data_IF_185780636196
#
_entry.id   IF_185780636196
#
_cell.length_a   1.000
_cell.length_b   1.000
_cell.length_c   1.000
_cell.angle_alpha   90.00
_cell.angle_beta   90.00
_cell.angle_gamma   90.00
#
_symmetry.space_group_name_H-M   'P 1'
#
loop_
_entity.id
_entity.type
_entity.pdbx_description
1 polymer ?
#
# COMPACT_ATOMS: atom_id res chain seq x y z
N UNK A 1 0.59 -33.24 113.29
CA UNK A 1 1.26 -33.90 111.76
C UNK A 1 0.10 -33.43 111.08
N UNK A 2 -1.25 -32.96 111.25
CA UNK A 2 -2.20 -32.88 110.24
C UNK A 2 -2.78 -31.35 110.58
N UNK A 3 -1.99 -29.93 110.32
CA UNK A 3 -2.41 -28.70 110.32
C UNK A 3 -1.98 -27.82 108.75
N UNK A 4 -1.44 -28.52 108.19
CA UNK A 4 -0.30 -27.77 106.78
C UNK A 4 -0.84 -28.62 105.78
N UNK A 5 -1.85 -29.62 105.64
CA UNK A 5 -2.42 -29.96 104.65
C UNK A 5 -3.61 -29.15 104.03
N UNK A 6 -4.44 -28.57 104.46
CA UNK A 6 -5.62 -27.58 104.23
C UNK A 6 -5.47 -26.48 103.17
N UNK A 7 -4.14 -25.94 103.35
CA UNK A 7 -4.23 -24.48 102.93
C UNK A 7 -3.50 -24.47 101.11
N UNK A 8 -2.93 -25.70 100.57
CA UNK A 8 -2.44 -25.95 99.58
C UNK A 8 -4.17 -25.97 98.53
N UNK A 9 -5.01 -26.34 98.91
CA UNK A 9 -6.04 -26.85 97.99
C UNK A 9 -7.42 -25.64 97.35
N UNK A 10 -7.20 -24.26 98.37
CA UNK A 10 -7.74 -23.43 98.30
C UNK A 10 -7.12 -21.84 97.21
N UNK A 11 -6.72 -21.72 96.37
CA UNK A 11 -5.98 -20.62 96.06
C UNK A 11 -5.77 -21.24 94.66
N UNK A 12 -6.89 -20.87 93.56
CA UNK A 12 -6.51 -20.76 92.12
C UNK A 12 -5.80 -19.21 92.01
N UNK A 13 -4.61 -19.14 90.92
CA UNK A 13 -3.69 -18.14 90.04
C UNK A 13 -2.97 -17.72 90.45
N UNK A 14 -1.89 -18.65 90.54
CA UNK A 14 -0.77 -18.28 89.80
C UNK A 14 -0.02 -18.15 89.03
N UNK A 15 -0.37 -17.47 87.93
CA UNK A 15 -0.03 -17.45 86.24
C UNK A 15 1.37 -17.96 86.10
N UNK A 16 1.77 -18.62 85.54
CA UNK A 16 3.05 -19.16 84.84
C UNK A 16 3.37 -17.97 83.78
N UNK A 17 4.50 -17.19 83.84
CA UNK A 17 4.93 -16.22 83.16
C UNK A 17 5.55 -16.70 81.61
N UNK A 18 5.97 -18.08 81.63
CA UNK A 18 6.52 -18.33 80.60
C UNK A 18 5.85 -19.64 80.03
N UNK A 19 4.56 -19.71 79.93
CA UNK A 19 3.31 -20.58 79.16
C UNK A 19 2.81 -19.44 78.66
N UNK A 20 2.79 -18.41 78.16
CA UNK A 20 2.17 -17.60 76.79
C UNK A 20 2.97 -17.53 75.87
N UNK A 21 1.85 -19.08 75.18
CA UNK A 21 1.49 -19.17 74.13
C UNK A 21 1.63 -18.49 72.91
N UNK A 22 2.66 -18.47 71.83
CA UNK A 22 2.69 -17.22 70.62
C UNK A 22 1.39 -17.45 70.10
N UNK A 23 0.81 -18.72 69.68
CA UNK A 23 0.23 -19.21 69.21
C UNK A 23 -1.70 -19.17 68.47
N UNK A 24 -2.21 -18.60 69.92
CA UNK A 24 -3.47 -17.76 69.87
C UNK A 24 -3.99 -16.26 69.21
N UNK A 25 -2.63 -15.57 68.96
CA UNK A 25 -2.28 -14.65 68.95
C UNK A 25 -2.44 -14.75 66.91
N UNK A 26 -1.49 -15.12 66.89
CA UNK A 26 -1.27 -15.82 65.24
C UNK A 26 -2.36 -16.14 64.29
N UNK A 27 -3.05 -17.10 65.47
CA UNK A 27 -4.44 -17.57 64.39
C UNK A 27 -5.48 -16.47 64.10
N UNK A 28 -5.48 -15.40 65.52
CA UNK A 28 -6.79 -14.44 64.88
C UNK A 28 -5.99 -13.47 64.34
N UNK A 29 -4.65 -12.96 64.43
CA UNK A 29 -4.73 -12.42 63.35
C UNK A 29 -4.67 -12.71 62.16
N UNK A 30 -4.05 -13.80 61.20
CA UNK A 30 -4.38 -14.37 60.47
C UNK A 30 -5.65 -14.66 59.61
N UNK A 31 -6.73 -14.83 60.97
CA UNK A 31 -8.06 -14.72 60.67
C UNK A 31 -8.43 -13.52 59.82
N UNK A 32 -8.01 -12.31 60.58
CA UNK A 32 -8.46 -10.90 60.68
C UNK A 32 -8.09 -10.38 59.27
N UNK A 33 -6.89 -11.04 58.73
CA UNK A 33 -6.05 -10.64 57.75
C UNK A 33 -6.80 -11.36 56.63
N UNK A 34 -7.12 -12.43 56.57
CA UNK A 34 -8.39 -13.05 55.82
C UNK A 34 -9.28 -12.58 55.57
N UNK A 35 -10.06 -12.29 56.36
CA UNK A 35 -11.22 -11.38 56.03
C UNK A 35 -10.91 -9.90 55.67
N UNK A 36 -10.29 -9.52 55.87
CA UNK A 36 -9.76 -8.35 55.49
C UNK A 36 -9.34 -8.24 53.50
N UNK A 37 -8.83 -9.64 53.28
CA UNK A 37 -8.40 -9.79 52.01
C UNK A 37 -9.49 -9.82 51.12
N UNK A 38 -10.09 -11.08 51.91
CA UNK A 38 -11.91 -11.12 50.88
C UNK A 38 -12.31 -9.95 51.16
N UNK A 39 -12.55 -9.30 51.73
CA UNK A 39 -13.36 -8.00 51.37
C UNK A 39 -12.63 -7.08 50.55
N UNK A 40 -11.19 -6.81 50.32
CA UNK A 40 -10.63 -6.29 49.52
C UNK A 40 -11.08 -6.38 47.89
N UNK A 41 -11.17 -7.64 47.67
CA UNK A 41 -11.33 -8.99 46.73
C UNK A 41 -12.71 -8.61 46.27
N UNK A 42 -13.91 -8.53 47.01
CA UNK A 42 -14.93 -8.14 47.02
C UNK A 42 -15.36 -6.87 46.39
N UNK A 43 -14.49 -6.01 47.22
CA UNK A 43 -14.35 -4.33 46.97
C UNK A 43 -14.00 -4.62 44.85
N UNK A 44 -12.71 -5.23 44.64
CA UNK A 44 -12.08 -4.89 43.59
C UNK A 44 -12.99 -5.49 42.40
N UNK A 45 -13.80 -6.98 43.14
CA UNK A 45 -14.78 -7.53 42.19
C UNK A 45 -15.97 -6.49 41.85
N UNK A 46 -16.40 -5.94 42.99
CA UNK A 46 -17.79 -4.88 42.73
C UNK A 46 -17.17 -3.69 41.52
N UNK A 47 -15.97 -3.02 41.55
CA UNK A 47 -15.27 -2.12 41.39
C UNK A 47 -15.25 -2.43 39.50
N UNK A 48 -14.85 -3.79 39.45
CA UNK A 48 -14.81 -4.22 38.06
C UNK A 48 -15.90 -4.64 37.22
N UNK A 49 -17.09 -4.96 37.92
CA UNK A 49 -18.61 -5.16 37.60
C UNK A 49 -19.09 -4.03 37.20
N UNK A 50 -18.82 -2.60 37.81
CA UNK A 50 -19.28 -1.47 37.50
C UNK A 50 -18.28 -0.84 36.08
N UNK A 51 -16.81 -1.30 36.28
CA UNK A 51 -16.44 -0.39 34.99
C UNK A 51 -16.73 -1.62 33.51
N UNK A 52 -17.03 -3.01 33.70
CA UNK A 52 -17.81 -3.59 32.63
C UNK A 52 -18.64 -2.90 32.15
N UNK A 53 -19.77 -2.92 33.10
CA UNK A 53 -21.24 -2.11 33.08
C UNK A 53 -21.00 -0.61 32.31
N UNK A 54 -20.46 -0.18 32.62
CA UNK A 54 -19.87 1.47 31.96
C UNK A 54 -19.22 0.98 30.52
N UNK A 55 -18.50 -0.19 30.13
CA UNK A 55 -18.20 -0.05 28.88
C UNK A 55 -18.94 -0.64 28.13
N UNK A 56 -19.74 -1.51 28.95
CA UNK A 56 -21.24 -2.20 27.81
C UNK A 56 -22.45 -1.04 27.44
N UNK A 57 -22.50 0.24 28.12
CA UNK A 57 -23.60 1.02 28.12
C UNK A 57 -22.80 1.77 26.61
N UNK A 58 -21.36 2.15 27.02
CA UNK A 58 -20.76 3.06 25.85
C UNK A 58 -20.55 2.04 24.57
N UNK A 59 -20.40 0.79 24.79
CA UNK A 59 -20.58 0.20 23.53
C UNK A 59 -22.13 0.01 22.78
N UNK A 60 -22.68 -0.13 23.35
CA UNK A 60 -24.60 -0.16 23.22
C UNK A 60 -25.00 1.12 22.62
N UNK A 61 -23.86 2.26 23.13
CA UNK A 61 -24.44 4.09 22.24
C UNK A 61 -23.62 3.67 21.01
N UNK A 62 -22.41 3.44 21.40
CA UNK A 62 -22.03 3.28 19.44
C UNK A 62 -22.32 2.78 18.70
N UNK A 63 -22.98 1.46 19.18
CA UNK A 63 -23.91 0.53 18.34
C UNK A 63 -25.15 1.38 18.02
N UNK A 64 -25.47 1.56 18.66
CA UNK A 64 -26.82 2.43 18.38
C UNK A 64 -26.73 4.03 17.35
N UNK A 65 -25.69 4.77 17.73
CA UNK A 65 -25.02 5.41 16.32
C UNK A 65 -24.92 4.96 15.12
N UNK A 66 -23.98 3.89 15.29
CA UNK A 66 -23.69 3.14 14.14
C UNK A 66 -25.22 2.55 13.32
N UNK A 67 -25.51 2.21 14.05
CA UNK A 67 -27.21 1.86 13.59
C UNK A 67 -28.02 2.82 12.69
N UNK A 68 -28.04 4.17 13.36
CA UNK A 68 -28.98 5.09 13.12
C UNK A 68 -28.25 6.21 11.72
N UNK A 69 -26.50 6.15 11.48
CA UNK A 69 -25.56 6.09 10.11
C UNK A 69 -25.79 5.52 8.89
N UNK A 70 -25.93 4.42 9.28
CA UNK A 70 -26.48 3.14 8.25
C UNK A 70 -27.80 3.39 8.07
N UNK A 71 -28.99 3.62 8.55
CA UNK A 71 -30.42 3.73 8.18
C UNK A 71 -30.32 5.16 7.46
N UNK A 72 -29.11 6.17 7.82
CA UNK A 72 -29.29 7.24 7.01
C UNK A 72 -28.26 7.67 5.74
N UNK A 73 -27.12 6.58 5.76
CA UNK A 73 -26.70 6.50 4.57
C UNK A 73 -27.68 5.23 3.48
N UNK A 74 -28.14 4.55 4.46
CA UNK A 74 -29.21 3.85 3.32
C UNK A 74 -30.25 4.83 2.76
N UNK A 75 -31.08 5.68 3.26
CA UNK A 75 -32.06 6.68 2.82
C UNK A 75 -31.50 7.62 1.33
N UNK A 76 -30.07 8.21 1.25
CA UNK A 76 -29.08 8.81 0.84
C UNK A 76 -28.83 8.28 -0.66
N UNK A 77 -28.55 6.41 0.01
CA UNK A 77 -28.13 6.13 -1.22
C UNK A 77 -29.92 5.63 -1.92
N UNK A 78 -30.82 5.45 -1.95
CA UNK A 78 -32.38 5.54 -2.27
C UNK A 78 -32.64 6.67 -3.42
N UNK A 79 -32.29 7.88 -2.27
CA UNK A 79 -32.55 8.91 -2.92
C UNK A 79 -31.66 9.21 -4.28
N UNK A 80 -30.43 9.09 -4.45
CA UNK A 80 -29.73 8.94 -5.45
C UNK A 80 -29.92 7.83 -6.71
N UNK A 81 -30.09 6.55 -6.34
CA UNK A 81 -30.65 6.08 -7.09
C UNK A 81 -32.12 6.41 -8.01
N UNK A 82 -33.01 7.23 -7.68
CA UNK A 82 -34.12 8.00 -7.80
C UNK A 82 -33.82 8.79 -8.84
N UNK A 83 -32.28 9.56 -7.93
CA UNK A 83 -32.09 10.53 -9.33
C UNK A 83 -30.98 10.25 -10.49
N UNK A 84 -30.56 8.79 -10.22
CA UNK A 84 -29.65 8.36 -11.46
C UNK A 84 -31.74 7.62 -12.49
N UNK A 85 -32.37 7.04 -11.80
CA UNK A 85 -33.32 7.15 -12.68
C UNK A 85 -34.26 8.11 -13.37
N UNK A 86 -34.23 8.89 -12.69
CA UNK A 86 -34.39 10.16 -13.44
C UNK A 86 -33.84 10.45 -14.30
N UNK A 87 -32.74 10.87 -14.52
CA UNK A 87 -31.56 11.19 -15.57
C UNK A 87 -31.69 10.41 -16.48
N UNK A 88 -31.56 9.27 -16.29
CA UNK A 88 -31.98 8.12 -17.46
C UNK A 88 -32.94 8.26 -18.19
N UNK A 89 -34.38 8.35 -17.48
CA UNK A 89 -35.58 8.55 -18.57
C UNK A 89 -35.05 9.88 -18.65
N UNK A 90 -34.69 10.91 -18.41
CA UNK A 90 -34.45 12.35 -19.50
C UNK A 90 -33.80 12.04 -20.34
N UNK A 91 -32.65 11.05 -20.31
CA UNK A 91 -31.38 10.41 -21.89
C UNK A 91 -32.49 10.01 -22.87
N UNK A 92 -33.19 9.13 -22.12
CA UNK A 92 -34.36 8.21 -23.22
C UNK A 92 -35.35 9.09 -23.68
N UNK A 93 -35.62 9.83 -23.00
CA UNK A 93 -36.69 11.22 -23.68
C UNK A 93 -36.13 12.08 -24.69
N UNK A 94 -34.41 12.53 -24.31
CA UNK A 94 -34.46 13.34 -25.37
C UNK A 94 -33.70 12.44 -26.47
N UNK A 95 -33.16 10.98 -26.27
CA UNK A 95 -32.38 10.30 -27.14
C UNK A 95 -33.90 9.89 -28.35
N UNK A 96 -35.23 10.02 -27.42
CA UNK A 96 -36.56 9.91 -28.58
C UNK A 96 -37.07 11.17 -29.23
N UNK A 97 -36.20 12.15 -29.40
CA UNK A 97 -36.74 13.41 -30.04
C UNK A 97 -35.28 13.28 -31.57
N UNK A 98 -34.70 13.12 -31.06
CA UNK A 98 -33.18 13.54 -32.02
C UNK A 98 -33.02 11.91 -33.17
N UNK A 99 -34.34 11.99 -34.33
CA UNK A 99 -34.34 10.89 -35.07
C UNK A 99 -33.18 11.72 -35.85
N UNK A 100 -31.94 12.01 -36.02
CA UNK A 100 -31.16 12.44 -37.04
C UNK A 100 -30.01 11.20 -36.81
N UNK A 101 -30.35 10.24 -37.58
CA UNK A 101 -29.48 8.91 -37.94
C UNK A 101 -28.06 9.59 -37.74
N UNK A 102 -27.41 9.75 -36.53
CA UNK A 102 -25.73 8.95 -35.51
C UNK A 102 -25.60 7.62 -35.76
N UNK A 103 -25.04 7.00 -36.72
CA UNK A 103 -24.30 5.69 -36.21
C UNK A 103 -23.60 5.44 -35.54
N UNK A 104 -24.03 4.35 -33.99
CA UNK A 104 -23.41 3.96 -33.27
C UNK A 104 -22.52 3.52 -32.77
N UNK A 105 -21.27 3.96 -34.14
CA UNK A 105 -20.01 3.28 -34.03
C UNK A 105 -19.03 4.41 -33.44
N UNK A 106 -19.57 6.04 -33.49
CA UNK A 106 -18.89 7.33 -33.06
C UNK A 106 -18.74 7.60 -31.11
N UNK A 107 -19.80 6.68 -31.37
CA UNK A 107 -19.98 6.99 -29.86
C UNK A 107 -19.49 5.94 -28.43
N UNK A 108 -19.11 4.67 -29.33
CA UNK A 108 -17.79 3.60 -28.11
C UNK A 108 -16.80 4.31 -28.84
N UNK A 109 -16.15 4.78 -29.38
CA UNK A 109 -14.49 5.13 -29.08
C UNK A 109 -14.38 6.13 -28.38
N UNK A 110 -14.97 7.22 -28.17
CA UNK A 110 -14.74 7.69 -27.23
C UNK A 110 -14.85 7.65 -25.56
N UNK A 111 -15.95 6.23 -24.82
CA UNK A 111 -15.73 5.18 -24.02
C UNK A 111 -15.01 4.48 -23.26
N UNK A 112 -14.06 3.99 -25.23
CA UNK A 112 -13.31 2.88 -24.86
C UNK A 112 -11.83 3.50 -24.27
N UNK A 113 -11.34 4.69 -24.59
CA UNK A 113 -10.18 5.42 -24.53
C UNK A 113 -9.90 6.18 -22.80
N UNK A 114 -11.16 6.23 -21.99
CA UNK A 114 -11.24 7.15 -20.61
C UNK A 114 -10.65 5.28 -19.43
N UNK A 115 -9.86 5.52 -18.95
CA UNK A 115 -9.21 5.06 -17.71
C UNK A 115 -9.28 5.35 -16.64
N UNK A 116 -10.25 4.79 -15.71
CA UNK A 116 -9.96 5.58 -14.31
C UNK A 116 -10.27 4.80 -13.50
N UNK A 117 -9.19 4.86 -11.98
CA UNK A 117 -9.69 3.92 -11.03
C UNK A 117 -8.85 4.61 -9.76
N UNK A 118 -9.11 4.48 -8.92
CA UNK A 118 -7.60 4.12 -7.53
C UNK A 118 -6.72 3.39 -7.46
N UNK A 119 -5.74 4.14 -7.48
CA UNK A 119 -4.25 3.21 -7.69
C UNK A 119 -3.89 3.81 -6.29
N UNK A 120 -2.37 3.32 -5.79
CA UNK A 120 -1.75 3.95 -5.03
C UNK A 120 -0.29 3.97 -5.58
N UNK A 121 0.58 5.12 -5.04
CA UNK A 121 1.64 5.58 -5.42
C UNK A 121 2.24 5.65 -4.09
N UNK A 122 3.50 5.26 -4.32
CA UNK A 122 4.70 5.29 -3.49
C UNK A 122 5.03 6.52 -2.79
N UNK A 123 5.00 6.87 -1.15
CA UNK A 123 5.46 8.08 -0.93
C UNK A 123 7.45 7.72 -0.36
N UNK A 124 7.74 8.99 -0.09
CA UNK A 124 9.16 9.04 0.11
C UNK A 124 9.96 8.07 1.11
N UNK A 125 8.97 7.18 1.86
CA UNK A 125 9.16 6.03 2.48
C UNK A 125 8.77 4.89 2.55
N UNK A 126 8.65 3.77 1.48
CA UNK A 126 8.14 2.60 1.47
C UNK A 126 8.29 1.46 2.20
N UNK A 127 9.32 1.97 3.34
CA UNK A 127 9.03 1.33 4.50
C UNK A 127 8.56 0.87 5.53
N UNK A 128 7.48 2.07 5.55
CA UNK A 128 6.30 1.65 6.19
C UNK A 128 4.90 1.76 5.75
N UNK A 129 4.97 0.58 5.09
CA UNK A 129 3.15 0.90 3.99
C UNK A 129 3.18 2.25 3.46
N UNK A 130 4.45 2.91 3.01
CA UNK A 130 4.25 4.13 2.10
C UNK A 130 3.84 4.27 0.72
N UNK A 131 2.57 3.58 1.12
CA UNK A 131 1.45 4.12 -0.63
C UNK A 131 0.46 4.62 0.03
N UNK A 132 0.14 5.87 -0.97
CA UNK A 132 -0.58 6.63 -0.88
C UNK A 132 -1.37 6.42 -2.10
N UNK A 133 -2.86 6.64 -1.33
CA UNK A 133 -4.10 6.07 -2.16
C UNK A 133 -4.57 7.61 -3.02
N UNK A 134 -4.25 6.91 -4.63
CA UNK A 134 -4.75 8.71 -5.62
C UNK A 134 -5.97 7.52 -6.66
N UNK A 135 -6.97 8.70 -7.22
CA UNK A 135 -7.10 8.48 -8.58
C UNK A 135 -6.56 8.88 -9.52
N UNK A 136 -6.14 7.80 -10.37
CA UNK A 136 -5.96 8.18 -12.01
C UNK A 136 -6.95 8.08 -12.89
N UNK A 137 -6.78 9.06 -13.93
CA UNK A 137 -7.78 8.97 -14.97
C UNK A 137 -6.76 9.35 -16.01
N UNK A 138 -7.16 8.63 -17.18
CA UNK A 138 -6.64 9.03 -18.65
C UNK A 138 -7.46 9.66 -19.00
N UNK A 139 -7.11 10.66 -19.39
CA UNK A 139 -7.78 11.86 -20.42
C UNK A 139 -7.06 12.36 -21.55
N UNK A 140 -7.72 12.34 -22.58
CA UNK A 140 -7.18 12.64 -24.04
C UNK A 140 -5.73 12.47 -24.03
N UNK A 141 -5.01 13.35 -23.90
CA UNK A 141 -3.71 13.27 -23.80
C UNK A 141 -3.17 13.35 -22.62
N UNK A 142 -2.91 13.15 -21.36
CA UNK A 142 -2.50 13.22 -20.11
C UNK A 142 -3.03 12.28 -19.20
N UNK A 143 -1.73 11.92 -18.23
CA UNK A 143 -2.15 11.22 -17.33
C UNK A 143 -2.13 11.67 -15.87
N UNK A 144 -3.58 11.76 -15.25
CA UNK A 144 -3.73 12.86 -14.15
C UNK A 144 -3.75 11.88 -12.70
N UNK A 145 -3.47 12.41 -12.10
CA UNK A 145 -3.58 11.89 -10.41
C UNK A 145 -3.91 12.67 -9.05
N UNK A 146 -5.30 12.79 -8.89
CA UNK A 146 -6.09 13.31 -8.15
C UNK A 146 -5.85 12.51 -6.97
N UNK A 147 -5.31 13.73 -5.78
CA UNK A 147 -5.86 13.40 -4.16
C UNK A 147 -7.00 12.80 -3.82
N UNK A 148 -8.16 13.11 -4.54
CA UNK A 148 -9.99 12.87 -4.13
C UNK A 148 -10.13 13.10 -5.23
N UNK A 149 -11.58 12.21 -5.67
CA UNK A 149 -12.39 12.72 -6.78
C UNK A 149 -13.08 13.40 -7.02
N UNK A 150 -12.91 14.99 -5.64
CA UNK A 150 -13.69 16.34 -5.80
C UNK A 150 -12.90 17.06 -6.05
N UNK A 151 -11.56 17.06 -6.36
CA UNK A 151 -10.47 18.14 -6.97
C UNK A 151 -10.75 18.13 -7.61
N UNK A 152 -10.86 19.70 -7.84
CA UNK A 152 -11.06 20.34 -9.54
C UNK A 152 -9.32 20.38 -10.27
N UNK A 153 -7.92 20.01 -9.48
CA UNK A 153 -6.79 20.21 -10.42
C UNK A 153 -6.32 18.97 -9.61
N UNK A 154 -5.58 18.41 -10.70
CA UNK A 154 -4.94 16.96 -10.51
C UNK A 154 -3.60 17.68 -9.98
N UNK A 155 -3.30 16.62 -8.92
CA UNK A 155 -2.16 16.61 -8.11
C UNK A 155 -0.72 16.58 -9.02
N UNK A 156 -0.78 15.39 -10.04
CA UNK A 156 0.42 15.20 -10.67
C UNK A 156 -0.11 15.21 -11.82
N UNK A 157 0.00 15.88 -13.27
CA UNK A 157 -0.65 15.36 -14.77
C UNK A 157 0.45 15.38 -15.53
N UNK A 158 0.62 14.40 -16.55
CA UNK A 158 1.79 13.87 -16.73
C UNK A 158 1.79 13.78 -18.37
N UNK A 159 1.64 14.71 -19.77
CA UNK A 159 1.26 14.58 -21.11
C UNK A 159 1.89 13.08 -21.38
N UNK A 160 0.94 12.50 -22.30
CA UNK A 160 0.97 11.01 -22.79
C UNK A 160 2.29 11.03 -23.71
N UNK A 161 2.36 12.22 -24.70
CA UNK A 161 3.41 12.27 -25.82
C UNK A 161 4.83 12.21 -24.97
N UNK A 162 4.82 12.45 -23.93
CA UNK A 162 6.26 12.68 -22.96
C UNK A 162 6.62 11.28 -22.38
N UNK A 163 5.72 10.36 -22.51
CA UNK A 163 6.18 8.92 -21.82
C UNK A 163 6.98 7.96 -23.13
N UNK A 164 7.75 7.76 -22.54
CA UNK A 164 8.58 6.88 -23.04
C UNK A 164 8.16 4.94 -23.34
N UNK A 165 8.06 4.82 -21.81
CA UNK A 165 7.82 3.38 -22.33
C UNK A 165 6.77 2.71 -20.51
N UNK A 166 5.77 2.04 -20.96
CA UNK A 166 4.99 1.52 -19.82
C UNK A 166 4.77 0.03 -19.62
N UNK A 167 5.65 -0.28 -18.76
CA UNK A 167 5.80 -1.96 -18.65
C UNK A 167 4.94 -2.51 -16.47
N UNK A 168 4.90 -3.72 -16.88
CA UNK A 168 5.24 -4.40 -15.54
C UNK A 168 6.50 -4.50 -15.18
N UNK A 169 6.29 -4.36 -13.40
CA UNK A 169 7.47 -4.06 -12.65
C UNK A 169 8.33 -5.47 -12.26
N UNK A 170 9.18 -5.73 -12.33
CA UNK A 170 9.70 -7.35 -11.93
C UNK A 170 10.34 -7.01 -10.03
N UNK A 171 10.83 -8.09 -9.74
CA UNK A 171 11.43 -7.60 -8.17
C UNK A 171 12.70 -7.24 -8.54
N UNK A 172 13.35 -6.82 -9.25
CA UNK A 172 14.36 -6.24 -9.61
C UNK A 172 14.36 -4.54 -9.35
N UNK A 173 13.22 -4.16 -9.85
CA UNK A 173 12.29 -2.43 -9.75
C UNK A 173 11.89 -2.16 -8.46
N UNK A 174 11.31 -2.96 -7.74
CA UNK A 174 10.89 -3.23 -6.13
C UNK A 174 11.32 -4.13 -5.95
N UNK A 175 12.40 -3.60 -5.17
CA UNK A 175 13.03 -4.67 -4.19
C UNK A 175 12.95 -5.17 -2.94
N UNK A 176 11.87 -4.39 -2.37
CA UNK A 176 11.46 -3.99 -0.95
C UNK A 176 9.99 -4.30 -0.77
N UNK A 177 9.44 -4.37 -2.12
CA UNK A 177 7.99 -4.63 -1.89
C UNK A 177 7.47 -6.38 -2.07
N UNK A 178 6.67 -6.79 -1.13
CA UNK A 178 6.00 -7.91 -1.06
C UNK A 178 5.96 -8.74 -2.80
N UNK A 179 6.84 -10.06 -3.13
CA UNK A 179 6.56 -10.77 -4.19
C UNK A 179 4.72 -10.98 -4.62
N UNK A 180 4.32 -10.83 -3.69
CA UNK A 180 2.25 -11.15 -4.56
C UNK A 180 1.82 -9.42 -5.05
N UNK A 181 2.06 -8.55 -4.34
CA UNK A 181 2.00 -7.06 -4.94
C UNK A 181 2.75 -6.34 -5.99
N UNK A 182 3.76 -7.55 -6.57
CA UNK A 182 4.33 -6.56 -7.92
C UNK A 182 3.42 -7.27 -9.31
N UNK A 183 2.94 -8.38 -9.23
CA UNK A 183 1.62 -8.88 -10.39
C UNK A 183 0.70 -7.24 -10.73
N UNK A 184 0.62 -6.37 -9.22
CA UNK A 184 -0.49 -5.39 -9.26
C UNK A 184 0.48 -3.78 -9.68
N UNK A 185 2.03 -3.49 -9.85
CA UNK A 185 2.57 -3.10 -10.35
C UNK A 185 3.22 -2.62 -11.30
N UNK A 186 2.81 -1.55 -11.98
CA UNK A 186 3.48 -0.90 -13.36
C UNK A 186 4.43 0.26 -13.04
N UNK A 187 5.21 0.29 -14.04
CA UNK A 187 6.20 1.33 -14.17
C UNK A 187 5.99 2.54 -15.41
N UNK A 188 5.83 3.57 -15.16
CA UNK A 188 5.50 4.73 -16.31
C UNK A 188 7.28 5.30 -16.09
N UNK A 189 7.91 5.23 -17.21
CA UNK A 189 8.78 6.13 -17.47
C UNK A 189 8.49 7.33 -18.19
N UNK A 190 8.97 8.66 -18.42
CA UNK A 190 8.51 10.02 -18.92
C UNK A 190 9.49 10.92 -18.89
N UNK A 191 9.37 11.83 -19.48
CA UNK A 191 10.17 13.26 -19.45
C UNK A 191 9.45 14.22 -18.81
N UNK A 192 10.55 14.74 -17.71
CA UNK A 192 10.30 15.48 -16.63
C UNK A 192 9.60 17.12 -17.25
N UNK A 193 9.96 17.02 -18.13
CA UNK A 193 9.03 18.36 -18.59
C UNK A 193 7.73 18.39 -19.27
N UNK A 194 7.51 16.90 -19.48
CA UNK A 194 5.86 16.47 -19.65
C UNK A 194 5.15 16.44 -18.45
N UNK A 195 5.18 16.90 -17.19
CA UNK A 195 4.89 17.10 -15.87
C UNK A 195 4.06 18.18 -15.51
N UNK A 196 3.41 18.50 -14.80
CA UNK A 196 2.60 19.36 -13.78
C UNK A 196 2.67 19.20 -12.79
N UNK A 197 2.83 19.21 -11.66
CA UNK A 197 2.81 18.90 -10.65
C UNK A 197 2.29 20.71 -9.28
N UNK A 198 0.84 20.59 -8.96
CA UNK A 198 0.22 21.23 -8.63
C UNK A 198 -0.09 20.96 -6.65
N UNK A 199 0.97 21.23 -5.71
CA UNK A 199 0.91 21.31 -4.41
C UNK A 199 0.60 19.74 -3.54
N UNK A 200 1.56 19.40 -3.75
CA UNK A 200 1.87 18.95 -2.27
C UNK A 200 3.49 18.13 -2.68
N UNK A 201 4.39 18.62 -1.46
CA UNK A 201 5.75 17.96 -1.66
C UNK A 201 6.01 16.74 -1.00
N UNK A 202 5.74 15.71 -2.38
CA UNK A 202 6.09 14.33 -1.96
C UNK A 202 6.66 13.67 -3.37
N UNK A 203 6.70 14.29 -4.53
CA UNK A 203 7.01 13.44 -5.70
C UNK A 203 8.67 13.78 -6.06
N UNK A 204 9.26 13.95 -4.61
CA UNK A 204 10.78 14.11 -5.20
C UNK A 204 10.88 12.68 -5.38
N UNK A 205 11.90 12.51 -6.92
CA UNK A 205 12.09 11.20 -7.31
C UNK A 205 12.86 10.33 -6.45
N UNK A 206 12.33 8.87 -6.32
CA UNK A 206 13.53 7.84 -5.96
C UNK A 206 14.14 7.36 -6.95
N UNK A 207 15.07 8.85 -7.51
CA UNK A 207 16.00 8.77 -8.07
C UNK A 207 17.15 7.80 -7.20
N UNK A 208 17.28 6.82 -7.09
CA UNK A 208 18.73 5.99 -6.53
C UNK A 208 17.86 4.93 -6.66
N UNK A 209 18.17 3.73 -7.55
CA UNK A 209 19.03 2.32 -6.71
C UNK A 209 19.87 2.64 -5.89
N UNK A 210 20.04 2.59 -4.92
CA UNK A 210 20.83 2.10 -4.08
C UNK A 210 20.92 0.55 -4.43
N UNK A 211 21.86 0.77 -5.29
CA UNK A 211 21.71 -0.88 -5.80
C UNK A 211 23.32 -0.96 -5.39
N UNK A 212 23.22 -1.38 -4.11
CA UNK A 212 24.68 -2.04 -3.60
C UNK A 212 24.71 -3.33 -4.36
N UNK A 213 24.94 -3.83 -5.65
CA UNK A 213 25.13 -4.52 -6.24
C UNK A 213 26.44 -4.46 -6.30
N UNK A 214 27.68 -5.29 -6.01
CA UNK A 214 28.69 -5.60 -5.91
C UNK A 214 28.69 -5.41 -7.56
N UNK A 215 29.54 -3.69 -7.93
CA UNK A 215 29.99 -3.76 -9.56
C UNK A 215 31.08 -4.09 -9.58
N UNK A 216 31.16 -5.29 -9.51
CA UNK A 216 32.10 -6.66 -9.96
C UNK A 216 32.44 -6.53 -11.30
N UNK A 217 33.05 -5.77 -12.56
CA UNK A 217 32.68 -6.03 -13.68
C UNK A 217 33.62 -4.70 -14.36
N UNK A 218 35.09 -4.03 -14.72
CA UNK A 218 35.91 -3.53 -15.68
C UNK A 218 34.93 -3.70 -16.64
N UNK A 219 34.64 -2.75 -17.68
CA UNK A 219 34.89 -3.32 -19.01
C UNK A 219 33.44 -2.27 -20.10
N UNK A 220 33.87 -1.64 -20.95
CA UNK A 220 33.16 -0.77 -22.06
C UNK A 220 31.73 -0.34 -21.60
N UNK A 221 31.25 0.57 -21.79
CA UNK A 221 30.50 1.29 -23.14
C UNK A 221 30.15 0.91 -24.24
N UNK A 222 28.87 0.71 -24.11
CA UNK A 222 28.33 -0.16 -25.77
C UNK A 222 27.54 0.89 -25.89
N UNK A 223 28.08 1.92 -27.07
CA UNK A 223 26.87 1.98 -27.53
C UNK A 223 25.93 1.65 -28.88
N UNK A 224 24.93 1.60 -28.68
CA UNK A 224 23.66 0.97 -29.80
C UNK A 224 22.64 1.55 -30.07
N UNK A 225 22.32 2.23 -31.42
CA UNK A 225 20.80 2.78 -31.89
C UNK A 225 20.75 4.08 -30.79
N UNK A 226 21.85 4.51 -29.77
CA UNK A 226 21.83 5.99 -29.22
C UNK A 226 21.39 5.14 -27.77
N UNK A 227 21.11 3.93 -27.50
CA UNK A 227 21.23 3.74 -26.02
C UNK A 227 23.22 3.96 -25.62
N UNK A 228 23.01 3.54 -24.05
CA UNK A 228 24.24 3.39 -23.38
C UNK A 228 24.22 2.63 -22.72
N UNK A 229 24.83 1.01 -23.38
CA UNK A 229 24.78 0.00 -21.90
C UNK A 229 25.84 -0.21 -21.20
N UNK A 230 25.69 -0.72 -19.84
CA UNK A 230 26.56 -1.40 -19.29
C UNK A 230 26.24 -2.96 -19.16
N UNK A 231 27.57 -3.56 -19.08
CA UNK A 231 27.27 -5.33 -19.26
C UNK A 231 26.88 -5.31 -17.63
N UNK A 232 25.87 -6.11 -17.44
CA UNK A 232 25.35 -6.35 -15.97
C UNK A 232 24.85 -7.70 -16.29
N UNK A 233 25.26 -8.52 -14.56
CA UNK A 233 24.66 -10.43 -14.40
C UNK A 233 23.70 -9.91 -13.12
N UNK A 234 22.88 -9.96 -13.72
CA UNK A 234 21.67 -9.74 -12.39
C UNK A 234 21.29 -11.45 -11.92
N UNK A 235 21.66 -11.26 -10.49
CA UNK A 235 21.30 -12.53 -9.31
C UNK A 235 20.03 -12.74 -8.66
N UNK A 236 18.97 -11.72 -9.50
CA UNK A 236 17.30 -11.48 -8.87
C UNK A 236 17.04 -11.81 -10.19
N UNK A 237 15.83 -12.92 -10.38
CA UNK A 237 14.58 -12.44 -11.14
C UNK A 237 14.34 -11.33 -12.08
N UNK A 238 15.12 -10.97 -13.43
CA UNK A 238 14.64 -10.16 -14.68
C UNK A 238 14.61 -10.72 -15.62
N UNK A 239 13.85 -10.26 -16.23
CA UNK A 239 14.17 -10.85 -17.93
C UNK A 239 14.55 -10.15 -18.80
N UNK A 240 14.81 -10.57 -19.85
CA UNK A 240 15.13 -9.79 -21.59
C UNK A 240 13.95 -9.16 -22.36
N UNK A 241 14.21 -7.90 -22.33
CA UNK A 241 12.99 -7.28 -23.34
C UNK A 241 12.75 -7.00 -24.75
N UNK A 242 14.00 -8.28 -25.00
CA UNK A 242 13.81 -8.80 -26.66
C UNK A 242 13.19 -9.69 -26.49
N UNK A 243 13.56 -11.05 -26.06
CA UNK A 243 13.40 -11.90 -25.95
C UNK A 243 12.49 -13.02 -24.72
N UNK A 244 12.06 -11.81 -23.76
CA UNK A 244 11.11 -11.96 -22.88
C UNK A 244 12.26 -13.24 -21.77
N UNK A 245 12.61 -13.76 -22.04
CA UNK A 245 13.55 -14.98 -21.52
C UNK A 245 14.12 -14.42 -20.36
N UNK A 246 14.50 -15.22 -19.01
CA UNK A 246 15.07 -14.90 -18.11
C UNK A 246 16.64 -14.92 -18.50
N UNK A 247 16.77 -13.17 -18.07
CA UNK A 247 18.47 -12.75 -17.67
C UNK A 247 19.13 -12.68 -16.60
N UNK A 248 18.46 -14.08 -15.87
CA UNK A 248 19.49 -13.75 -14.46
C UNK A 248 19.73 -15.23 -14.16
N UNK A 249 20.49 -15.31 -13.01
CA UNK A 249 21.09 -16.89 -12.49
C UNK A 249 21.71 -16.47 -11.28
N UNK A 250 21.23 -17.24 -10.37
CA UNK A 250 21.88 -17.20 -8.76
C UNK A 250 23.40 -17.40 -8.58
N UNK A 251 24.23 -18.82 -9.59
CA UNK A 251 25.02 -19.27 -9.11
C UNK A 251 26.10 -18.20 -10.55
N UNK A 252 25.58 -18.41 -11.73
CA UNK A 252 26.20 -18.25 -13.11
C UNK A 252 25.17 -17.18 -13.89
N UNK A 253 24.80 -15.91 -13.12
CA UNK A 253 24.51 -14.98 -14.26
C UNK A 253 24.84 -14.60 -15.45
N UNK A 254 23.68 -14.92 -16.75
CA UNK A 254 24.60 -14.50 -17.93
C UNK A 254 25.10 -12.79 -17.87
N UNK A 255 25.47 -12.84 -19.03
CA UNK A 255 25.94 -10.88 -19.22
C UNK A 255 24.32 -10.31 -19.76
N UNK A 256 24.19 -9.27 -19.78
CA UNK A 256 22.96 -8.50 -20.33
C UNK A 256 23.77 -7.22 -20.17
N UNK A 257 23.01 -6.54 -20.74
CA UNK A 257 22.98 -5.04 -21.17
C UNK A 257 21.91 -4.48 -20.56
N UNK A 258 22.42 -3.46 -19.90
CA UNK A 258 21.51 -2.59 -18.96
C UNK A 258 21.43 -1.15 -19.60
N UNK A 259 21.03 -0.12 -20.29
CA UNK A 259 20.85 0.68 -20.64
C UNK A 259 20.75 1.85 -19.62
N UNK A 260 21.89 2.74 -19.15
CA UNK A 260 22.04 3.78 -18.59
C UNK A 260 20.81 4.85 -18.55
N UNK A 261 20.35 4.72 -19.61
CA UNK A 261 19.28 6.32 -20.00
C UNK A 261 18.14 5.59 -19.72
N UNK A 262 17.65 4.29 -19.95
CA UNK A 262 16.63 3.86 -20.39
C UNK A 262 16.01 2.85 -19.08
N UNK A 263 16.97 2.06 -18.65
CA UNK A 263 16.58 0.88 -18.06
C UNK A 263 16.29 -0.28 -18.90
N UNK A 264 16.43 -0.23 -20.17
CA UNK A 264 15.92 -1.06 -20.71
C UNK A 264 17.10 -2.50 -21.04
N UNK A 265 16.34 -3.45 -20.74
CA UNK A 265 17.68 -4.73 -20.67
C UNK A 265 17.95 -5.90 -21.37
N UNK A 266 18.31 -6.28 -21.69
CA UNK A 266 18.47 -7.61 -22.95
C UNK A 266 19.75 -8.42 -22.42
N UNK A 267 19.67 -9.86 -23.19
CA UNK A 267 20.82 -10.35 -23.32
C UNK A 267 22.13 -9.95 -23.85
N UNK A 268 23.32 -10.12 -23.37
CA UNK A 268 24.28 -9.71 -24.28
C UNK A 268 24.82 -10.12 -25.36
N UNK A 269 24.44 -11.55 -25.59
CA UNK A 269 24.54 -12.34 -26.70
C UNK A 269 23.18 -11.71 -27.92
N UNK A 270 22.24 -11.23 -27.97
CA UNK A 270 22.19 -10.59 -28.95
C UNK A 270 22.24 -9.63 -29.45
N UNK A 271 23.49 -8.72 -28.47
CA UNK A 271 24.19 -7.71 -29.38
C UNK A 271 25.48 -8.37 -30.16
N UNK A 272 25.76 -8.99 -29.18
CA UNK A 272 27.18 -10.16 -29.89
C UNK A 272 27.17 -10.76 -31.55
N UNK A 273 25.73 -11.42 -31.38
CA UNK A 273 25.22 -12.22 -32.85
C UNK A 273 24.45 -11.10 -33.35
N UNK A 274 24.63 -9.67 -33.47
CA UNK A 274 24.52 -8.65 -34.05
C UNK A 274 23.16 -8.72 -34.67
N UNK A 275 22.11 -9.10 -33.84
CA UNK A 275 20.60 -8.93 -34.28
C UNK A 275 20.02 -7.81 -33.90
N UNK A 276 18.78 -8.03 -34.63
CA UNK A 276 18.08 -6.21 -34.32
C UNK A 276 17.12 -6.38 -32.76
N UNK A 277 17.74 -6.09 -32.02
CA UNK A 277 17.20 -6.74 -30.93
C UNK A 277 16.34 -6.10 -29.79
N UNK A 278 16.88 -4.42 -30.38
CA UNK A 278 15.88 -3.58 -30.23
C UNK A 278 15.67 -2.14 -30.74
N UNK A 279 14.74 -1.10 -30.29
CA UNK A 279 14.62 -0.14 -31.22
C UNK A 279 15.66 1.26 -30.38
N UNK A 280 15.43 2.42 -31.04
CA UNK A 280 16.37 3.21 -31.13
C UNK A 280 15.99 4.21 -28.84
N UNK A 281 16.69 4.38 -28.88
CA UNK A 281 16.76 4.73 -27.54
C UNK A 281 15.77 6.31 -27.53
N UNK A 282 14.81 6.18 -27.21
CA UNK A 282 13.88 7.67 -27.05
C UNK A 282 14.40 8.17 -25.80
N UNK A 283 15.17 7.97 -25.22
CA UNK A 283 15.69 8.87 -23.92
C UNK A 283 17.08 9.39 -24.19
N UNK A 284 17.22 10.81 -24.69
CA UNK A 284 18.60 11.98 -25.36
C UNK A 284 19.08 12.22 -23.82
N UNK A 285 20.56 12.25 -23.80
CA UNK A 285 21.35 12.76 -22.77
C UNK A 285 20.78 14.42 -22.12
N UNK A 286 20.15 15.03 -22.96
CA UNK A 286 19.47 16.36 -22.57
C UNK A 286 18.27 16.55 -21.89
N UNK A 287 17.82 15.20 -21.78
CA UNK A 287 16.05 14.93 -21.18
C UNK A 287 16.30 14.85 -19.43
N UNK A 288 16.15 15.45 -18.35
CA UNK A 288 15.94 14.84 -17.38
C UNK A 288 14.81 13.50 -17.51
N UNK A 289 14.71 12.44 -17.12
CA UNK A 289 13.50 10.86 -16.87
C UNK A 289 13.10 11.31 -15.98
N UNK A 290 12.04 10.87 -15.58
CA UNK A 290 11.31 10.29 -14.21
C UNK A 290 10.75 9.10 -14.15
N UNK A 291 10.48 8.60 -13.16
CA UNK A 291 9.79 7.39 -13.06
C UNK A 291 8.45 7.44 -11.83
N UNK A 292 7.58 7.15 -12.36
CA UNK A 292 6.22 6.54 -11.60
C UNK A 292 5.65 5.12 -11.98
N UNK A 293 5.88 4.80 -10.32
CA UNK A 293 5.44 3.62 -10.19
C UNK A 293 4.13 3.60 -9.48
N UNK A 294 3.02 2.99 -9.74
CA UNK A 294 1.83 2.45 -9.79
C UNK A 294 1.19 1.33 -9.32
N UNK A 295 0.30 1.23 -8.28
CA UNK A 295 -0.15 0.22 -8.18
C UNK A 295 -1.60 0.14 -7.88
N UNK A 296 -2.16 -1.06 -8.83
CA UNK A 296 -3.66 -1.65 -8.93
C UNK A 296 -4.01 -2.39 -7.70
N UNK A 297 -5.31 -2.50 -7.48
CA UNK A 297 -6.08 -3.49 -6.55
C UNK A 297 -6.02 -4.49 -7.07
N UNK A 298 -5.50 -4.84 -8.69
CA UNK A 298 -5.64 -6.00 -9.12
C UNK A 298 -4.56 -6.75 -10.10
N UNK A 299 -4.15 -7.44 -10.48
CA UNK A 299 -3.29 -7.87 -11.96
C UNK A 299 -4.19 -7.82 -12.70
N UNK A 300 -5.66 -8.03 -12.79
CA UNK A 300 -6.45 -7.30 -14.44
C UNK A 300 -6.39 -6.04 -14.34
N UNK A 301 -6.91 -4.89 -13.43
CA UNK A 301 -6.45 -3.52 -13.60
C UNK A 301 -4.84 -3.49 -14.12
N UNK A 302 -3.80 -3.83 -13.32
CA UNK A 302 -2.45 -3.58 -14.01
C UNK A 302 -2.44 -4.05 -15.76
N UNK A 303 -2.81 -5.01 -15.95
CA UNK A 303 -2.80 -5.24 -17.56
C UNK A 303 -3.73 -4.27 -18.10
N UNK A 304 -4.45 -4.31 -17.64
CA UNK A 304 -5.52 -3.02 -18.56
C UNK A 304 -4.80 -1.69 -18.55
N UNK A 305 -4.08 -1.04 -17.39
CA UNK A 305 -3.41 -0.02 -17.28
C UNK A 305 -2.47 0.20 -18.36
N UNK A 306 -1.40 -0.89 -18.53
CA UNK A 306 -0.27 -0.99 -19.28
C UNK A 306 -1.14 -1.06 -20.48
N UNK A 307 -2.37 -2.00 -21.09
CA UNK A 307 -2.58 -2.21 -22.28
C UNK A 307 -2.93 -0.69 -22.76
N UNK A 308 -3.80 0.33 -22.04
CA UNK A 308 -4.50 1.57 -22.48
C UNK A 308 -2.85 2.39 -22.78
N UNK A 309 -2.45 2.64 -21.41
CA UNK A 309 -1.03 3.73 -21.80
C UNK A 309 -0.33 3.20 -22.96
N UNK A 310 0.11 1.70 -23.27
CA UNK A 310 1.23 1.26 -24.04
C UNK A 310 0.50 2.00 -25.50
N UNK A 311 -0.47 1.99 -25.23
CA UNK A 311 -1.51 2.41 -26.94
C UNK A 311 -0.97 3.76 -27.32
N UNK A 312 -1.13 4.82 -26.61
CA UNK A 312 -1.06 6.08 -26.27
C UNK A 312 0.11 6.61 -26.45
N UNK A 313 1.47 5.64 -26.31
CA UNK A 313 2.79 6.39 -26.41
C UNK A 313 3.11 6.38 -27.49
N UNK A 314 3.90 7.76 -28.03
CA UNK A 314 4.09 8.13 -29.41
C UNK A 314 5.33 7.19 -30.25
N UNK A 315 4.67 6.49 -31.23
CA UNK A 315 5.87 6.08 -31.65
C UNK A 315 6.48 6.73 -32.71
N UNK A 316 7.89 7.96 -32.43
CA UNK A 316 8.23 8.21 -32.49
C UNK A 316 9.09 7.89 -33.46
N UNK A 317 8.72 7.92 -34.86
CA UNK A 317 9.65 7.63 -36.24
C UNK A 317 10.83 8.53 -36.14
N UNK A 318 11.93 8.22 -36.43
CA UNK A 318 12.89 8.80 -36.46
C UNK A 318 12.77 9.58 -37.88
N UNK A 319 12.74 10.89 -37.28
CA UNK A 319 12.96 11.63 -38.47
C UNK A 319 14.78 12.06 -39.25
#
# INVERSE_FOLDING_TARGET
AVKKLQEIVMNPLQKNPFLSNPKAGRRQDRDHNERNHARRLEQEMQAERYKYKKLQNEKEEEISQLNDDITKLKRELELRRDDVEKLRKQLELRGSIDNVSLTSEELEDETKDRLESWVQIPTRNIRRGGWKRQFAVIAKNKLLLYNSERDQQAALSIDMEKLYHVRAVTQGDVIRVDATLIPKIFQVLYDSEGQTVVNSMTTSSLNAPAQDQIRGGSGENIEYKGHNFVVVAYRMPTNCETCNRPCYHLISPPPCLECTRCHVRCHKQHYDDKEEFIQPCRVNDKLSVKELLVMCSTEGEQKLWITKLSRKIPRRGIS
#
